data_IF_976826220466
#
_entry.id   IF_976826220466
#
_cell.length_a   1.000
_cell.length_b   1.000
_cell.length_c   1.000
_cell.angle_alpha   90.00
_cell.angle_beta   90.00
_cell.angle_gamma   90.00
#
_symmetry.space_group_name_H-M   'P 1'
#
loop_
_entity.id
_entity.type
_entity.pdbx_description
1 polymer ?
#
# COMPACT_ATOMS: atom_id res chain seq x y z
N UNK A 1 44.62 -57.28 -0.05
CA UNK A 1 44.06 -56.05 0.69
C UNK A 1 44.58 -54.45 0.12
N UNK A 2 45.38 -54.50 -0.26
CA UNK A 2 45.06 -53.05 -0.94
C UNK A 2 44.62 -52.23 -2.09
N UNK A 3 43.77 -53.30 -2.70
CA UNK A 3 42.40 -52.80 -3.55
C UNK A 3 41.32 -52.28 -3.21
N UNK A 4 41.16 -52.61 -1.92
CA UNK A 4 39.88 -52.72 -1.08
C UNK A 4 39.84 -51.87 -0.21
N UNK A 5 40.86 -51.44 -0.24
CA UNK A 5 41.04 -49.78 0.73
C UNK A 5 40.35 -49.02 -0.14
N UNK A 6 41.47 -48.68 -1.76
CA UNK A 6 40.74 -47.27 -2.81
C UNK A 6 39.89 -47.41 -3.19
N UNK A 7 38.79 -48.65 -3.02
CA UNK A 7 37.40 -48.87 -3.83
C UNK A 7 36.78 -48.15 -2.54
N UNK A 8 36.92 -48.63 -1.26
CA UNK A 8 36.23 -47.60 -0.19
C UNK A 8 36.49 -46.25 0.17
N UNK A 9 38.14 -46.00 -0.15
CA UNK A 9 37.97 -44.58 -0.07
C UNK A 9 37.25 -44.01 -1.52
N UNK A 10 36.99 -44.47 -2.00
CA UNK A 10 36.23 -43.45 -3.42
C UNK A 10 34.93 -43.58 -3.49
N UNK A 11 34.10 -45.03 -2.66
CA UNK A 11 33.02 -44.38 -2.26
C UNK A 11 32.61 -43.75 -1.64
N UNK A 12 33.29 -43.35 -0.28
CA UNK A 12 33.07 -42.73 0.84
C UNK A 12 33.25 -40.88 0.05
N UNK A 13 34.32 -40.56 -0.45
CA UNK A 13 34.01 -39.69 -1.48
C UNK A 13 33.09 -38.89 -2.45
N UNK A 14 32.87 -39.98 -2.79
CA UNK A 14 31.52 -39.79 -4.06
C UNK A 14 30.21 -39.76 -2.98
N UNK A 15 30.34 -40.15 -1.65
CA UNK A 15 29.14 -39.67 -0.62
C UNK A 15 28.98 -38.64 -0.23
N UNK A 16 29.98 -37.88 0.04
CA UNK A 16 30.43 -37.03 0.69
C UNK A 16 30.29 -35.19 -0.16
N UNK A 17 30.56 -36.01 -1.53
CA UNK A 17 29.82 -35.11 -2.60
C UNK A 17 28.48 -35.02 -3.14
N UNK A 18 27.77 -35.39 -2.37
CA UNK A 18 26.30 -35.41 -2.71
C UNK A 18 25.68 -34.56 -1.91
N UNK A 19 26.07 -34.05 -0.70
CA UNK A 19 25.46 -33.45 0.32
C UNK A 19 26.13 -32.00 0.60
N UNK A 20 26.66 -31.55 -0.76
CA UNK A 20 26.89 -29.79 -1.00
C UNK A 20 26.22 -29.05 -2.01
N UNK A 21 24.95 -29.58 -2.39
CA UNK A 21 24.21 -28.94 -2.69
C UNK A 21 23.01 -28.33 -2.68
N UNK A 22 22.67 -28.30 -1.46
CA UNK A 22 21.74 -27.71 -0.74
C UNK A 22 21.90 -25.98 -0.69
N UNK A 23 21.54 -25.11 -1.87
CA UNK A 23 21.57 -23.58 -1.35
C UNK A 23 20.61 -23.56 0.02
N UNK A 24 21.72 -23.33 0.78
CA UNK A 24 21.08 -22.63 2.18
C UNK A 24 20.45 -21.21 2.06
N UNK A 25 19.32 -21.12 2.91
CA UNK A 25 18.04 -20.11 2.75
C UNK A 25 18.78 -18.25 2.23
N UNK A 26 18.39 -18.20 0.86
CA UNK A 26 18.81 -17.04 -0.06
C UNK A 26 18.82 -15.84 0.60
N UNK A 27 19.69 -14.91 2.05
CA UNK A 27 19.09 -13.56 2.55
C UNK A 27 18.97 -13.07 1.36
N UNK A 28 18.14 -11.73 1.25
CA UNK A 28 17.59 -10.84 0.48
C UNK A 28 17.99 -9.90 1.33
N UNK A 29 19.40 -8.93 0.70
CA UNK A 29 19.45 -7.50 1.27
C UNK A 29 19.00 -6.47 0.12
N UNK A 30 17.93 -5.57 1.00
CA UNK A 30 17.60 -4.38 0.86
C UNK A 30 18.62 -3.11 1.10
N UNK A 31 18.88 -2.44 0.05
CA UNK A 31 20.02 -1.31 0.13
C UNK A 31 19.01 -0.12 0.58
N UNK A 32 19.24 0.90 1.67
CA UNK A 32 18.41 1.95 1.66
C UNK A 32 19.30 3.22 1.18
N UNK A 33 18.74 3.91 -0.03
CA UNK A 33 19.49 4.81 -0.64
C UNK A 33 19.92 5.72 0.36
N UNK A 34 21.27 6.43 -0.02
CA UNK A 34 21.76 7.99 0.88
C UNK A 34 20.87 8.84 0.15
N UNK A 35 20.56 9.77 1.13
CA UNK A 35 19.21 10.70 0.69
C UNK A 35 20.11 12.02 -0.43
N UNK A 36 19.59 12.22 -1.39
CA UNK A 36 20.11 13.09 -2.28
C UNK A 36 20.69 15.00 -1.30
N UNK A 37 21.76 15.29 -1.51
CA UNK A 37 22.66 16.49 -0.42
C UNK A 37 21.74 17.50 -0.95
N UNK A 38 21.37 17.90 0.02
CA UNK A 38 20.74 19.12 0.11
C UNK A 38 18.81 19.17 0.77
N UNK A 39 18.45 17.57 0.58
CA UNK A 39 17.31 17.28 0.72
C UNK A 39 17.40 16.68 1.93
N UNK A 40 16.05 17.45 3.38
CA UNK A 40 15.25 17.16 4.32
C UNK A 40 14.69 16.24 4.55
N UNK A 41 14.13 15.18 5.30
CA UNK A 41 13.50 15.02 5.97
C UNK A 41 12.08 15.40 5.95
N UNK A 42 10.68 15.07 6.04
CA UNK A 42 9.85 15.63 6.42
C UNK A 42 9.03 15.28 7.84
N UNK A 43 10.01 14.88 8.53
CA UNK A 43 9.84 14.38 9.89
C UNK A 43 9.54 16.05 10.80
N UNK A 44 8.26 15.77 11.46
CA UNK A 44 7.95 17.00 12.08
C UNK A 44 7.74 18.08 11.13
N UNK A 45 7.83 18.20 9.83
CA UNK A 45 7.69 19.58 8.65
C UNK A 45 5.82 20.10 8.35
N UNK A 46 5.98 20.99 8.83
CA UNK A 46 4.51 21.77 8.82
C UNK A 46 4.20 22.40 8.12
N UNK A 47 3.44 22.22 6.80
CA UNK A 47 3.18 23.18 5.83
C UNK A 47 2.54 24.90 6.44
N UNK A 48 2.31 25.64 6.07
CA UNK A 48 1.83 26.70 6.67
C UNK A 48 0.31 26.31 6.41
N UNK A 49 -0.56 26.96 7.51
CA UNK A 49 -1.79 26.54 7.73
C UNK A 49 -2.56 27.17 6.51
N UNK A 50 -3.74 26.76 6.13
CA UNK A 50 -4.94 27.38 5.40
C UNK A 50 -5.99 27.76 5.48
N UNK A 51 -6.93 28.40 5.67
CA UNK A 51 -8.21 28.43 6.17
C UNK A 51 -9.59 27.67 4.95
N UNK A 52 -9.06 27.61 4.34
CA UNK A 52 -9.70 26.13 3.40
C UNK A 52 -9.09 25.68 2.45
N UNK A 53 -9.16 24.10 2.69
CA UNK A 53 -7.89 23.49 2.08
C UNK A 53 -8.90 22.74 0.54
N UNK A 54 -8.20 23.33 -0.37
CA UNK A 54 -9.04 23.04 -1.59
C UNK A 54 -8.76 21.18 -2.50
N UNK A 55 -9.65 20.74 -2.69
CA UNK A 55 -9.24 19.25 -2.31
C UNK A 55 -9.35 19.16 -4.13
N UNK A 56 -9.04 18.16 -4.60
CA UNK A 56 -9.46 17.70 -6.12
C UNK A 56 -9.32 16.00 -5.83
N UNK A 57 -10.60 15.27 -6.21
CA UNK A 57 -10.46 13.78 -6.37
C UNK A 57 -9.48 13.10 -7.23
N UNK A 58 -9.02 12.42 -7.36
CA UNK A 58 -8.96 10.93 -8.71
C UNK A 58 -9.16 9.81 -8.20
N UNK A 59 -10.21 8.92 -9.10
CA UNK A 59 -10.80 8.08 -8.60
C UNK A 59 -11.61 8.34 -7.93
N UNK A 60 -12.44 7.21 -8.74
CA UNK A 60 -14.40 7.49 -8.00
C UNK A 60 -15.20 6.11 -8.08
N UNK A 61 -14.47 5.06 -8.29
CA UNK A 61 -15.12 3.39 -8.22
C UNK A 61 -15.54 3.75 -6.79
N UNK A 62 -15.15 2.11 -5.88
CA UNK A 62 -15.92 1.91 -4.70
C UNK A 62 -15.37 3.01 -3.64
N UNK A 63 -14.46 3.03 -3.86
CA UNK A 63 -13.70 4.06 -2.20
C UNK A 63 -14.43 5.62 -2.24
N UNK A 64 -14.13 6.02 -3.62
CA UNK A 64 -14.30 7.36 -4.00
C UNK A 64 -15.47 8.19 -3.61
N UNK A 65 -16.18 8.12 -4.00
CA UNK A 65 -17.72 8.19 -3.34
C UNK A 65 -17.98 8.29 -2.20
N UNK A 66 -17.36 7.85 -1.21
CA UNK A 66 -17.70 7.66 0.21
C UNK A 66 -16.26 8.51 0.71
N UNK A 67 -15.45 8.40 0.44
CA UNK A 67 -14.51 9.55 0.45
C UNK A 67 -14.96 10.80 0.35
N UNK A 68 -15.58 11.41 -0.98
CA UNK A 68 -16.22 12.48 -1.18
C UNK A 68 -17.15 13.05 -0.17
N UNK A 69 -17.82 12.42 -0.13
CA UNK A 69 -18.83 12.54 1.37
C UNK A 69 -18.72 12.46 2.18
N UNK A 70 -17.62 11.99 2.96
CA UNK A 70 -16.60 12.13 4.29
C UNK A 70 -15.48 13.43 4.34
N UNK A 71 -15.27 14.02 3.35
CA UNK A 71 -14.71 15.46 3.14
C UNK A 71 -15.42 16.56 3.35
N UNK A 72 -17.03 16.49 2.76
CA UNK A 72 -18.23 17.27 2.67
C UNK A 72 -18.21 17.52 4.19
N UNK A 73 -17.67 16.80 4.96
CA UNK A 73 -18.50 17.01 6.53
C UNK A 73 -16.85 17.48 7.74
N UNK A 74 -16.10 17.55 6.46
CA UNK A 74 -14.76 18.30 7.20
C UNK A 74 -14.39 19.88 7.26
N UNK A 75 -15.09 20.63 8.32
CA UNK A 75 -14.73 22.20 8.38
C UNK A 75 -13.33 22.58 7.83
N UNK A 76 -13.57 23.34 6.91
CA UNK A 76 -12.39 23.93 6.56
C UNK A 76 -11.96 23.50 5.02
N UNK A 77 -12.80 22.21 4.40
CA UNK A 77 -12.31 21.62 3.25
C UNK A 77 -13.50 22.17 2.14
N UNK A 78 -12.90 22.58 0.84
CA UNK A 78 -13.50 22.44 -0.39
C UNK A 78 -13.02 21.57 -1.82
N UNK A 79 -13.85 20.83 -2.24
CA UNK A 79 -13.94 19.93 -2.98
C UNK A 79 -13.93 21.04 -4.52
N UNK A 80 -12.66 21.14 -5.30
CA UNK A 80 -12.94 21.55 -6.40
C UNK A 80 -12.59 21.05 -7.82
N UNK A 81 -12.39 20.15 -7.61
CA UNK A 81 -12.30 19.14 -9.08
C UNK A 81 -12.61 17.33 -8.70
N UNK A 82 -13.22 16.94 -9.54
CA UNK A 82 -13.04 15.36 -9.70
C UNK A 82 -12.82 14.99 -10.82
N UNK A 83 -12.36 13.63 -10.87
CA UNK A 83 -11.23 13.06 -11.65
C UNK A 83 -11.52 10.91 -11.90
N UNK A 84 -12.38 10.88 -13.09
CA UNK A 84 -12.50 9.39 -13.31
C UNK A 84 -12.28 9.32 -14.47
N UNK A 85 -11.55 7.99 -14.73
CA UNK A 85 -11.52 7.67 -16.51
C UNK A 85 -12.92 7.06 -16.76
N UNK A 86 -14.46 6.79 -16.44
CA UNK A 86 -15.47 7.14 -16.95
C UNK A 86 -16.04 8.09 -16.20
N UNK A 87 -17.16 8.34 -17.21
CA UNK A 87 -17.94 10.00 -16.53
C UNK A 87 -19.34 9.58 -15.57
N UNK A 88 -19.70 8.65 -15.43
CA UNK A 88 -20.61 8.28 -15.11
C UNK A 88 -20.05 8.52 -13.28
N UNK A 89 -19.08 7.78 -13.14
CA UNK A 89 -18.38 8.15 -11.70
C UNK A 89 -18.43 9.50 -11.37
N UNK A 90 -17.82 10.19 -12.44
CA UNK A 90 -17.78 11.53 -12.23
C UNK A 90 -19.23 12.08 -11.32
N UNK A 91 -20.15 11.82 -12.66
CA UNK A 91 -21.52 12.43 -12.58
C UNK A 91 -22.38 12.36 -11.28
N UNK A 92 -22.11 10.88 -10.84
CA UNK A 92 -21.97 10.24 -9.74
C UNK A 92 -21.49 10.97 -8.10
N UNK A 93 -20.44 11.37 -8.08
CA UNK A 93 -19.67 12.08 -6.89
C UNK A 93 -19.95 13.43 -7.32
N UNK A 94 -20.76 14.34 -8.50
CA UNK A 94 -21.12 15.62 -8.15
C UNK A 94 -22.85 15.85 -7.93
N UNK A 95 -23.37 14.41 -8.16
CA UNK A 95 -24.72 14.25 -7.42
C UNK A 95 -24.49 14.30 -5.68
N UNK A 96 -23.22 13.61 -5.35
CA UNK A 96 -23.03 14.21 -3.72
C UNK A 96 -22.77 15.12 -3.33
N UNK A 97 -22.03 16.20 -4.50
CA UNK A 97 -21.94 17.67 -4.05
C UNK A 97 -23.15 18.18 -3.59
N UNK A 98 -23.69 18.13 -5.03
CA UNK A 98 -25.25 18.48 -5.12
C UNK A 98 -26.48 18.67 -3.75
N UNK A 99 -26.36 17.28 -3.63
CA UNK A 99 -27.15 17.01 -2.52
C UNK A 99 -26.92 17.04 -1.00
N UNK A 100 -25.74 17.65 -1.19
CA UNK A 100 -24.77 17.91 0.26
C UNK A 100 -24.81 19.58 0.26
N UNK A 101 -25.35 20.13 -0.98
CA UNK A 101 -25.26 21.52 -0.99
C UNK A 101 -24.43 22.14 -1.17
N UNK A 102 -23.25 21.11 -1.40
CA UNK A 102 -22.02 21.91 -1.62
C UNK A 102 -21.69 22.48 -2.99
N UNK A 103 -20.54 23.67 -3.42
CA UNK A 103 -20.40 24.05 -4.42
C UNK A 103 -20.23 23.11 -6.05
N UNK A 104 -20.15 23.17 -6.52
CA UNK A 104 -19.95 22.49 -7.81
C UNK A 104 -18.05 22.41 -8.40
N UNK A 105 -17.55 21.50 -8.57
CA UNK A 105 -16.15 21.31 -9.27
C UNK A 105 -16.05 20.98 -10.30
N UNK A 106 -15.16 21.43 -10.94
CA UNK A 106 -14.79 20.90 -12.04
C UNK A 106 -14.53 18.92 -12.55
N UNK A 107 -14.26 19.02 -13.57
CA UNK A 107 -14.69 17.54 -13.98
C UNK A 107 -13.95 16.73 -14.83
N UNK A 108 -13.51 16.26 -14.83
CA UNK A 108 -12.16 15.46 -15.54
C UNK A 108 -12.52 14.18 -16.10
N UNK A 109 -12.72 13.74 -17.59
CA UNK A 109 -13.01 12.42 -17.56
C UNK A 109 -12.41 11.78 -19.34
N UNK A 110 -13.17 10.49 -19.38
CA UNK A 110 -12.67 10.01 -20.60
C UNK A 110 -11.46 9.49 -21.37
N UNK A 111 -10.43 9.97 -20.55
CA UNK A 111 -9.14 9.78 -20.57
C UNK A 111 -8.55 9.14 -19.62
N UNK A 112 -7.27 8.22 -19.37
CA UNK A 112 -6.46 7.77 -18.57
C UNK A 112 -5.45 9.01 -18.36
N UNK A 113 -5.58 9.66 -18.51
CA UNK A 113 -4.30 10.95 -18.35
C UNK A 113 -4.92 12.26 -18.19
N UNK A 114 -6.43 12.39 -17.68
CA UNK A 114 -7.32 13.47 -17.35
C UNK A 114 -6.56 13.57 -16.32
N UNK A 115 -6.41 13.09 -15.32
CA UNK A 115 -5.62 14.19 -13.66
C UNK A 115 -4.51 14.43 -13.74
N UNK A 116 -3.90 14.77 -14.98
CA UNK A 116 -2.61 15.38 -15.20
C UNK A 116 -3.44 16.92 -15.30
N UNK A 117 -4.37 17.15 -16.12
CA UNK A 117 -5.40 18.42 -16.36
C UNK A 117 -6.47 19.02 -14.80
N UNK A 118 -6.44 17.64 -13.96
CA UNK A 118 -6.72 18.25 -12.73
C UNK A 118 -5.30 18.40 -11.61
N UNK A 119 -4.50 18.49 -11.59
CA UNK A 119 -2.92 18.48 -10.61
C UNK A 119 -2.33 20.22 -11.50
N UNK A 120 -2.69 20.09 -12.82
CA UNK A 120 -1.74 21.37 -13.11
C UNK A 120 -2.54 22.43 -12.64
N UNK A 121 -3.88 22.58 -12.40
CA UNK A 121 -4.74 23.32 -11.24
C UNK A 121 -3.62 23.81 -10.31
N UNK A 122 -3.62 25.60 -10.21
CA UNK A 122 -3.23 26.51 -9.47
C UNK A 122 -4.22 26.20 -7.76
N UNK A 123 -5.65 26.36 -8.21
CA UNK A 123 -6.46 26.23 -7.40
C UNK A 123 -6.61 24.95 -6.28
N UNK A 124 -5.63 24.16 -6.65
CA UNK A 124 -6.09 22.77 -5.43
C UNK A 124 -4.69 22.57 -4.70
N UNK A 125 -4.23 22.72 -3.41
CA UNK A 125 -3.53 22.52 -2.74
C UNK A 125 -3.40 20.91 -1.82
N UNK A 126 -4.96 20.25 -2.12
CA UNK A 126 -4.80 18.48 -1.95
C UNK A 126 -5.21 17.71 -2.92
N UNK A 127 -4.54 16.76 -3.60
CA UNK A 127 -4.84 15.38 -4.12
C UNK A 127 -5.12 14.33 -3.45
N UNK A 128 -6.61 14.12 -3.34
CA UNK A 128 -7.16 12.98 -3.34
C UNK A 128 -6.92 11.54 -3.94
N UNK A 129 -6.09 10.34 -3.79
CA UNK A 129 -6.28 9.43 -4.88
C UNK A 129 -6.50 8.11 -4.61
N UNK A 130 -7.71 7.86 -5.11
CA UNK A 130 -8.15 6.27 -4.74
C UNK A 130 -8.80 5.46 -6.48
N UNK A 131 -7.34 5.35 -7.08
CA UNK A 131 -7.18 4.44 -7.78
C UNK A 131 -7.07 3.36 -7.92
N UNK A 132 -6.85 2.35 -9.16
CA UNK A 132 -6.34 1.41 -8.66
C UNK A 132 -4.50 1.13 -8.18
N UNK A 133 -4.02 0.37 -7.20
CA UNK A 133 -2.89 0.97 -7.17
C UNK A 133 -1.66 1.01 -7.92
N UNK A 134 -1.69 0.80 -9.01
CA UNK A 134 -0.82 0.82 -10.19
C UNK A 134 -0.60 2.43 -10.46
N UNK A 135 -1.67 2.94 -10.46
CA UNK A 135 -2.00 4.92 -10.35
C UNK A 135 -1.08 5.48 -9.54
N UNK A 136 -1.21 5.10 -7.93
CA UNK A 136 -0.80 5.56 -6.87
C UNK A 136 0.19 6.72 -6.57
N UNK A 137 1.22 5.90 -7.16
CA UNK A 137 2.51 6.34 -6.76
C UNK A 137 2.95 7.27 -7.95
N UNK A 138 2.59 7.30 -8.68
CA UNK A 138 2.39 7.65 -10.61
C UNK A 138 1.58 9.13 -10.43
N UNK A 139 0.64 9.50 -9.99
CA UNK A 139 -0.22 10.52 -9.53
C UNK A 139 0.12 11.20 -8.48
N UNK A 140 0.95 10.76 -7.43
CA UNK A 140 1.15 10.99 -6.00
C UNK A 140 2.30 12.14 -6.59
N UNK A 141 3.44 11.57 -7.13
CA UNK A 141 4.54 11.73 -7.45
C UNK A 141 4.36 13.18 -8.42
N UNK A 142 3.56 13.39 -9.36
CA UNK A 142 3.54 13.94 -10.67
C UNK A 142 2.83 15.38 -9.61
N UNK A 143 1.48 14.61 -8.55
CA UNK A 143 0.73 16.01 -8.22
C UNK A 143 1.51 16.75 -7.13
N UNK A 144 2.60 16.29 -6.40
CA UNK A 144 3.99 17.17 -5.46
C UNK A 144 4.56 17.62 -6.30
N UNK A 145 5.51 17.02 -7.52
CA UNK A 145 5.84 17.88 -8.31
C UNK A 145 5.50 19.08 -9.14
N UNK A 146 3.50 19.24 -9.34
CA UNK A 146 2.85 20.07 -9.12
C UNK A 146 2.49 21.35 -8.06
N UNK A 147 3.25 21.22 -7.15
CA UNK A 147 2.93 22.46 -5.76
C UNK A 147 1.76 21.06 -4.78
N UNK A 148 1.39 19.89 -5.03
CA UNK A 148 -0.06 19.76 -4.42
C UNK A 148 0.45 18.56 -2.79
N UNK A 149 0.11 19.25 -2.27
CA UNK A 149 -0.02 17.79 -0.68
C UNK A 149 -0.95 16.68 -1.67
N UNK A 150 -0.67 15.43 -1.32
CA UNK A 150 -1.11 13.80 -1.67
C UNK A 150 -1.79 13.57 0.07
N UNK A 151 -3.01 12.72 -0.04
CA UNK A 151 -3.24 11.96 0.17
C UNK A 151 -4.01 10.72 -0.43
N UNK A 152 -3.46 9.42 0.03
CA UNK A 152 -3.17 8.27 -0.76
C UNK A 152 -4.00 7.34 -0.84
N UNK A 153 -5.06 6.46 -0.58
CA UNK A 153 -5.84 5.26 -0.69
C UNK A 153 -4.20 3.98 -0.35
N UNK A 154 -4.37 3.14 0.30
CA UNK A 154 -3.50 1.86 0.76
C UNK A 154 -3.95 0.89 -0.77
N UNK A 155 -2.78 -0.03 -1.39
CA UNK A 155 -1.22 0.46 -0.32
C UNK A 155 -0.80 2.32 -1.67
N UNK A 156 -0.44 2.90 -0.88
CA UNK A 156 0.48 4.08 -1.30
C UNK A 156 1.77 3.59 -2.35
N UNK A 157 2.36 2.41 -2.69
CA UNK A 157 3.11 2.29 -3.59
C UNK A 157 3.03 0.57 -3.98
N UNK A 158 3.41 0.24 -5.03
CA UNK A 158 3.47 -0.99 -5.37
C UNK A 158 5.30 -2.05 -5.16
N UNK A 159 6.32 -1.02 -5.43
CA UNK A 159 7.30 -1.41 -5.98
C UNK A 159 8.15 -0.58 -4.62
N UNK A 160 9.68 -1.06 -4.20
CA UNK A 160 11.06 -0.18 -3.53
C UNK A 160 10.69 1.26 -4.33
N UNK A 161 11.51 1.05 -5.61
CA UNK A 161 11.44 2.37 -6.42
C UNK A 161 10.44 3.61 -6.24
N UNK A 162 9.24 2.71 -6.62
CA UNK A 162 7.70 3.66 -6.24
C UNK A 162 7.90 4.21 -4.68
N UNK A 163 8.43 3.20 -3.92
CA UNK A 163 8.52 4.08 -2.42
C UNK A 163 9.75 5.01 -1.87
N UNK A 164 10.54 5.14 -2.76
CA UNK A 164 11.76 5.81 -2.59
C UNK A 164 11.22 7.25 -3.72
N UNK A 165 10.48 6.86 -4.76
CA UNK A 165 10.42 7.83 -5.80
C UNK A 165 9.16 8.69 -4.61
N UNK A 166 8.07 8.24 -4.05
CA UNK A 166 7.40 8.74 -2.91
C UNK A 166 8.19 9.96 -1.70
N UNK A 167 8.99 8.89 -1.21
CA UNK A 167 9.76 9.86 0.13
C UNK A 167 10.61 10.62 -1.15
N UNK A 168 11.42 10.63 -1.68
CA UNK A 168 12.35 11.76 -1.87
C UNK A 168 11.51 12.79 -2.79
N UNK A 169 10.68 12.56 -3.53
CA UNK A 169 9.38 13.67 -4.09
C UNK A 169 8.99 14.60 -2.41
N UNK A 170 8.26 13.80 -1.94
CA UNK A 170 7.87 14.87 -0.63
C UNK A 170 8.87 15.75 0.13
N UNK A 171 10.47 15.01 -0.09
CA UNK A 171 11.46 15.95 0.76
C UNK A 171 11.65 16.87 -0.05
N UNK A 172 11.81 16.86 -1.43
CA UNK A 172 12.43 17.66 -2.73
C UNK A 172 11.45 18.64 -2.89
N UNK A 173 9.92 18.27 -2.72
CA UNK A 173 9.01 19.44 -2.89
C UNK A 173 8.54 20.27 -1.71
N UNK A 174 8.88 19.67 -0.80
CA UNK A 174 8.15 19.71 0.74
C UNK A 174 6.51 19.77 0.67
N UNK A 175 6.12 18.73 -0.28
CA UNK A 175 4.41 18.58 0.04
C UNK A 175 4.21 17.24 0.72
N UNK A 176 3.71 16.95 1.78
CA UNK A 176 2.62 16.14 2.63
C UNK A 176 2.23 14.82 1.69
N UNK A 177 2.79 13.44 1.76
CA UNK A 177 2.94 12.56 1.31
C UNK A 177 2.18 11.22 2.04
N UNK A 178 0.63 11.39 2.01
CA UNK A 178 0.52 10.71 3.61
C UNK A 178 -0.94 9.39 2.68
N UNK A 179 -0.34 8.15 2.99
CA UNK A 179 -1.25 7.33 2.98
C UNK A 179 -2.41 7.23 3.94
N UNK A 180 -3.88 6.84 3.55
CA UNK A 180 -4.77 6.79 4.20
C UNK A 180 -4.79 5.60 4.76
N UNK A 181 -4.08 5.15 5.41
CA UNK A 181 -4.29 3.94 6.52
C UNK A 181 -5.19 4.01 7.34
N UNK A 182 -7.01 3.89 7.21
CA UNK A 182 -7.68 3.94 8.12
C UNK A 182 -7.30 2.98 9.34
N UNK A 183 -6.89 1.80 9.54
CA UNK A 183 -7.66 0.56 10.42
C UNK A 183 -6.53 1.35 12.05
N UNK A 184 -5.73 2.45 11.41
CA UNK A 184 -4.78 2.93 12.78
C UNK A 184 -5.25 3.88 13.54
N UNK A 185 -6.87 4.21 12.91
CA UNK A 185 -7.78 5.26 13.89
C UNK A 185 -9.23 4.48 13.88
N UNK A 186 -8.96 3.03 14.13
CA UNK A 186 -10.29 2.57 14.39
C UNK A 186 -10.46 2.29 16.28
N UNK A 187 -11.61 2.40 16.68
CA UNK A 187 -11.65 2.51 18.12
C UNK A 187 -10.58 1.31 18.95
N UNK A 188 -10.59 0.27 18.79
CA UNK A 188 -9.73 -0.84 19.50
C UNK A 188 -8.45 -0.49 19.30
N UNK A 189 -7.65 0.39 18.05
CA UNK A 189 -6.53 0.37 17.49
C UNK A 189 -6.10 1.51 17.97
N UNK A 190 -6.68 2.95 18.21
CA UNK A 190 -6.46 3.88 18.69
C UNK A 190 -6.34 3.61 20.67
N UNK A 191 -7.48 2.82 21.20
CA UNK A 191 -7.24 2.15 22.43
C UNK A 191 -6.20 1.77 22.61
N UNK A 192 -6.06 0.76 22.13
CA UNK A 192 -4.87 -0.15 22.19
C UNK A 192 -3.27 0.85 22.45
N UNK A 193 -3.37 1.60 21.03
CA UNK A 193 -2.26 2.84 20.92
C UNK A 193 -1.48 3.68 22.30
N UNK A 194 -3.41 3.81 23.07
CA UNK A 194 -3.40 4.85 24.09
C UNK A 194 -2.83 3.93 25.00
N UNK A 195 -3.50 2.98 25.30
CA UNK A 195 -2.87 1.87 26.38
C UNK A 195 -1.59 1.54 26.22
N UNK A 196 -0.96 1.26 25.26
CA UNK A 196 0.32 0.85 25.27
C UNK A 196 1.37 2.29 25.59
N UNK A 197 1.00 3.71 25.31
CA UNK A 197 1.68 5.10 25.40
C UNK A 197 1.61 5.54 27.10
N UNK A 198 0.44 4.76 27.60
CA UNK A 198 0.55 4.78 29.00
C UNK A 198 1.07 3.88 29.83
N UNK A 199 1.81 2.54 29.31
CA UNK A 199 2.59 1.76 29.74
C UNK A 199 1.76 0.75 30.62
N UNK A 200 0.47 0.67 29.89
CA UNK A 200 -0.45 -0.53 30.78
C UNK A 200 0.60 -1.63 30.11
N UNK A 201 0.21 -2.37 29.16
CA UNK A 201 0.98 -3.44 28.65
C UNK A 201 2.71 -3.62 28.93
N UNK A 202 3.51 -2.63 29.96
CA UNK A 202 4.83 -2.94 30.18
C UNK A 202 5.54 -2.34 28.59
N UNK A 203 6.56 -3.73 28.96
CA UNK A 203 7.42 -3.68 27.57
C UNK A 203 6.70 -4.89 26.83
N UNK A 204 6.77 -4.27 25.58
CA UNK A 204 5.81 -4.45 24.57
C UNK A 204 6.96 -5.72 23.54
N UNK A 205 6.94 -6.81 23.76
CA UNK A 205 7.74 -7.88 23.08
C UNK A 205 7.12 -8.66 21.75
N UNK A 206 5.70 -8.72 21.67
CA UNK A 206 5.26 -8.99 20.30
C UNK A 206 3.55 -8.32 20.07
N UNK A 207 3.85 -8.30 18.97
CA UNK A 207 2.20 -7.95 18.62
C UNK A 207 2.12 -8.46 17.27
N UNK A 208 0.50 -8.54 16.95
CA UNK A 208 0.24 -9.15 15.76
C UNK A 208 -0.87 -8.72 15.17
N UNK A 209 -0.94 -8.10 13.84
CA UNK A 209 -2.23 -7.63 13.07
C UNK A 209 -1.74 -8.36 11.70
N UNK A 210 -3.77 -8.28 11.46
CA UNK A 210 -3.90 -9.24 10.23
C UNK A 210 -4.86 -8.83 9.37
N UNK A 211 -4.98 -8.50 8.09
CA UNK A 211 -6.22 -8.42 7.23
C UNK A 211 -6.53 -9.51 6.60
N UNK A 212 -7.90 -10.16 6.76
CA UNK A 212 -8.41 -11.82 6.52
C UNK A 212 -9.80 -11.27 6.09
N UNK A 213 -10.05 -11.31 4.83
CA UNK A 213 -11.36 -10.38 4.26
C UNK A 213 -11.35 -12.87 3.37
N UNK A 214 -12.56 -12.96 3.23
CA UNK A 214 -12.94 -13.68 1.75
C UNK A 214 -13.60 -12.39 0.77
N UNK A 215 -12.56 -12.26 -0.39
CA UNK A 215 -12.39 -11.21 -1.55
C UNK A 215 -13.25 -11.82 -2.73
N UNK A 216 -13.94 -13.14 -2.42
CA UNK A 216 -14.74 -13.59 -3.69
C UNK A 216 -16.28 -12.66 -4.00
N UNK A 217 -16.52 -12.61 -2.93
CA UNK A 217 -17.99 -11.23 -3.22
C UNK A 217 -17.71 -9.84 -3.95
N UNK A 218 -16.26 -9.48 -3.88
CA UNK A 218 -15.91 -7.97 -4.25
C UNK A 218 -15.26 -8.23 -5.61
N UNK A 219 -14.65 -9.19 -5.97
CA UNK A 219 -13.29 -9.48 -7.35
C UNK A 219 -13.99 -8.20 -7.95
N UNK A 220 -15.37 -8.97 -8.61
CA UNK A 220 -15.93 -8.56 -9.96
C UNK A 220 -16.32 -7.04 -9.86
N UNK A 221 -16.17 -6.82 -8.51
CA UNK A 221 -16.87 -4.93 -8.43
C UNK A 221 -15.56 -3.71 -8.52
N UNK A 222 -14.67 -4.29 -8.84
CA UNK A 222 -12.95 -4.12 -8.94
C UNK A 222 -13.15 -3.67 -10.66
N UNK A 223 -12.90 -2.48 -11.21
CA UNK A 223 -12.59 -2.40 -12.31
C UNK A 223 -11.73 -2.68 -13.18
N UNK A 224 -12.36 -3.82 -14.36
CA UNK A 224 -11.75 -4.66 -15.50
C UNK A 224 -11.23 -6.01 -14.14
N UNK A 225 -11.38 -5.94 -13.37
CA UNK A 225 -11.11 -7.18 -12.29
C UNK A 225 -9.82 -6.95 -12.22
N UNK A 226 -8.84 -5.66 -12.22
CA UNK A 226 -7.74 -5.34 -11.53
C UNK A 226 -7.27 -6.61 -10.38
N UNK A 227 -8.05 -6.34 -9.16
CA UNK A 227 -7.15 -7.10 -7.93
C UNK A 227 -7.50 -8.38 -8.32
N UNK A 228 -8.00 -8.91 -8.93
CA UNK A 228 -7.90 -10.58 -9.18
C UNK A 228 -7.09 -11.02 -9.88
N UNK A 229 -6.88 -10.34 -11.14
CA UNK A 229 -5.21 -10.13 -11.65
C UNK A 229 -4.26 -9.51 -11.53
N UNK A 230 -4.63 -8.89 -10.22
CA UNK A 230 -2.84 -8.86 -9.36
C UNK A 230 -2.42 -9.88 -8.62
N UNK A 231 -3.74 -10.32 -8.16
CA UNK A 231 -3.34 -11.78 -7.52
C UNK A 231 -3.28 -12.84 -8.01
N UNK A 232 -3.76 -12.54 -9.15
CA UNK A 232 -2.77 -13.89 -10.06
C UNK A 232 -1.70 -13.89 -10.45
N UNK A 233 -1.29 -12.66 -10.68
CA UNK A 233 0.34 -12.24 -10.93
C UNK A 233 1.19 -11.85 -10.04
N UNK A 234 1.32 -11.84 -8.93
CA UNK A 234 1.74 -11.37 -7.61
C UNK A 234 1.93 -12.26 -6.58
N UNK A 235 2.63 -12.78 -5.62
CA UNK A 235 2.97 -13.38 -4.61
C UNK A 235 3.28 -12.97 -3.35
N UNK A 236 2.81 -13.34 -2.35
CA UNK A 236 3.27 -12.80 -1.06
C UNK A 236 2.31 -11.67 0.21
N UNK A 237 2.33 -11.22 0.70
CA UNK A 237 1.52 -10.54 1.62
C UNK A 237 1.38 -9.23 0.76
N UNK A 238 0.48 -9.43 -0.30
CA UNK A 238 -0.22 -7.95 -1.37
C UNK A 238 -0.75 -6.71 -0.37
N UNK A 239 -1.12 -6.91 0.58
CA UNK A 239 -2.14 -6.32 1.38
C UNK A 239 -1.95 -6.00 2.88
N UNK A 240 -0.70 -5.38 3.41
CA UNK A 240 -0.38 -5.54 4.71
C UNK A 240 -0.42 -4.52 5.64
N UNK A 241 -1.33 -3.77 4.79
CA UNK A 241 -1.28 -2.26 5.73
C UNK A 241 -2.17 -2.28 7.16
N UNK A 242 -3.49 -2.88 6.43
CA UNK A 242 -4.11 -2.62 7.57
C UNK A 242 -3.54 -3.68 8.96
N UNK A 243 -2.89 -4.79 8.60
CA UNK A 243 -2.55 -5.40 10.23
C UNK A 243 -1.62 -4.51 10.52
N UNK A 244 -0.25 -4.71 9.92
CA UNK A 244 0.83 -3.95 10.37
C UNK A 244 0.87 -2.57 10.39
N UNK A 245 0.15 -1.34 10.32
CA UNK A 245 -0.22 -0.09 10.61
C UNK A 245 -0.41 0.54 12.08
N UNK A 246 -1.48 -0.45 12.66
CA UNK A 246 -1.85 -0.60 13.72
C UNK A 246 -0.40 -1.24 14.94
N UNK A 247 0.19 -2.31 14.42
CA UNK A 247 1.39 -2.43 15.11
C UNK A 247 2.45 -1.59 15.35
N UNK A 248 2.56 -1.01 13.49
CA UNK A 248 3.95 -0.05 13.99
C UNK A 248 3.83 1.05 14.66
N UNK A 249 2.24 1.59 15.04
CA UNK A 249 2.03 2.75 15.62
C UNK A 249 2.11 1.99 17.61
N UNK A 250 1.83 1.00 17.58
CA UNK A 250 1.87 0.25 18.74
C UNK A 250 3.62 0.07 19.49
N UNK A 251 4.46 0.00 18.61
CA UNK A 251 5.50 -0.70 18.71
C UNK A 251 6.77 0.83 18.23
N UNK A 252 6.66 1.78 17.94
CA UNK A 252 6.61 2.71 18.10
C UNK A 252 7.82 2.85 16.40
N UNK A 253 7.51 1.77 15.66
CA UNK A 253 8.40 1.95 14.71
C UNK A 253 8.70 3.28 13.58
N UNK A 254 9.92 3.65 13.61
CA UNK A 254 10.34 4.64 13.07
C UNK A 254 10.36 5.75 14.15
N UNK A 255 9.88 5.39 15.44
CA UNK A 255 9.87 6.65 16.53
C UNK A 255 10.62 6.14 17.31
N UNK A 256 11.41 5.33 17.75
CA UNK A 256 12.74 4.52 18.39
C UNK A 256 12.91 3.04 17.96
N UNK A 257 12.00 2.46 17.30
CA UNK A 257 12.42 0.99 16.90
C UNK A 257 12.70 0.97 15.12
N UNK A 258 12.95 0.14 14.41
CA UNK A 258 12.76 -0.42 13.09
C UNK A 258 12.59 -2.05 13.05
N UNK A 259 12.34 -2.19 11.38
CA UNK A 259 12.16 -3.63 11.16
C UNK A 259 13.29 -4.14 10.63
N UNK A 260 14.40 -4.69 10.70
CA UNK A 260 15.15 -5.51 10.70
C UNK A 260 15.48 -6.64 9.76
N UNK A 261 14.40 -7.77 10.56
CA UNK A 261 14.37 -8.87 9.54
C UNK A 261 13.17 -8.88 9.20
N UNK A 262 12.87 -9.98 7.68
CA UNK A 262 11.10 -10.18 7.65
C UNK A 262 11.43 -11.47 7.03
N UNK A 263 10.63 -12.70 7.89
CA UNK A 263 10.40 -14.20 6.78
C UNK A 263 8.82 -13.96 6.59
N UNK A 264 8.51 -14.78 5.26
CA UNK A 264 7.02 -14.89 4.85
C UNK A 264 7.13 -16.11 4.60
N UNK A 265 6.24 -16.63 4.80
CA UNK A 265 5.36 -17.64 3.51
C UNK A 265 3.79 -17.91 3.38
N UNK A 266 3.64 -18.11 2.63
CA UNK A 266 1.96 -18.72 1.84
C UNK A 266 1.72 -19.99 1.18
N UNK A 267 0.44 -19.73 1.92
CA UNK A 267 0.05 -20.85 1.38
C UNK A 267 -0.23 -21.61 -0.42
N UNK A 268 -0.58 -22.43 -1.05
CA UNK A 268 -0.79 -22.75 -2.33
C UNK A 268 -2.58 -21.94 -2.38
N UNK A 269 -2.33 -21.23 -3.79
CA UNK A 269 -3.81 -20.60 -4.30
C UNK A 269 -4.49 -21.55 -4.30
N UNK A 270 -5.86 -21.58 -4.23
CA UNK A 270 -7.18 -22.49 -4.21
C UNK A 270 -7.99 -21.63 -4.70
N UNK A 271 -8.80 -20.45 -3.95
CA UNK A 271 -10.10 -19.70 -3.62
C UNK A 271 -10.08 -18.85 -5.45
N UNK A 272 -8.84 -18.53 -5.45
CA UNK A 272 -8.72 -17.05 -6.87
C UNK A 272 -8.98 -17.94 -8.07
N UNK A 273 -8.31 -19.36 -7.78
CA UNK A 273 -8.52 -20.28 -9.25
C UNK A 273 -10.09 -20.78 -9.07
N UNK A 274 -10.48 -21.24 -8.15
CA UNK A 274 -11.95 -21.51 -8.15
C UNK A 274 -13.29 -20.74 -8.36
N UNK A 275 -12.80 -19.26 -8.45
CA UNK A 275 -13.36 -18.13 -8.23
C UNK A 275 -12.77 -17.86 -10.49
N UNK A 276 -11.99 -17.71 -10.77
CA UNK A 276 -11.60 -17.48 -12.41
C UNK A 276 -12.78 -18.53 -12.95
N UNK A 277 -12.64 -19.69 -12.50
CA UNK A 277 -13.78 -21.07 -13.57
C UNK A 277 -14.66 -21.06 -13.06
N UNK A 278 -15.04 -20.60 -12.06
CA UNK A 278 -16.33 -20.28 -11.70
C UNK A 278 -16.96 -19.52 -12.66
N UNK A 279 -16.70 -18.28 -13.24
CA UNK A 279 -17.38 -16.82 -13.30
C UNK A 279 -16.45 -16.84 -14.51
N UNK A 280 -15.71 -17.23 -15.24
CA UNK A 280 -15.29 -17.21 -16.41
C UNK A 280 -15.67 -18.34 -17.49
N UNK A 281 -15.89 -20.04 -16.94
CA UNK A 281 -16.11 -20.52 -17.62
C UNK A 281 -15.00 -21.52 -18.30
N UNK A 282 -13.86 -21.32 -18.36
CA UNK A 282 -12.44 -21.74 -18.46
C UNK A 282 -11.30 -22.08 -17.66
N UNK A 283 -10.66 -23.02 -17.79
CA UNK A 283 -9.45 -23.26 -16.91
C UNK A 283 -8.81 -22.23 -16.31
N UNK A 284 -8.33 -22.08 -14.91
CA UNK A 284 -7.88 -20.79 -14.43
C UNK A 284 -6.62 -21.07 -14.99
N UNK A 285 -5.55 -20.01 -14.92
CA UNK A 285 -4.52 -20.23 -15.31
C UNK A 285 -3.75 -20.16 -13.72
N UNK A 286 -2.24 -19.64 -13.34
CA UNK A 286 -1.62 -20.48 -12.24
C UNK A 286 -1.61 -18.79 -11.58
N UNK A 287 -2.18 -19.28 -10.27
CA UNK A 287 -2.51 -17.49 -9.52
C UNK A 287 -1.41 -17.98 -8.57
N UNK A 288 -0.53 -17.08 -8.35
CA UNK A 288 0.77 -16.99 -7.53
C UNK A 288 0.64 -16.40 -6.31
N UNK A 289 -0.44 -15.99 -5.62
CA UNK A 289 -0.89 -15.67 -4.58
C UNK A 289 -1.32 -16.42 -3.89
N UNK A 290 -0.93 -17.48 -3.06
CA UNK A 290 -1.37 -18.01 -1.87
C UNK A 290 -3.06 -17.21 -1.36
N UNK A 291 -4.29 -18.47 -0.48
CA UNK A 291 -5.10 -18.26 -0.54
C UNK A 291 -4.57 -17.33 1.21
N UNK A 292 -3.57 -17.54 1.92
CA UNK A 292 -3.17 -17.31 3.16
C UNK A 292 -1.48 -16.63 2.87
N UNK A 293 -1.09 -15.52 3.78
CA UNK A 293 -0.23 -15.32 4.32
C UNK A 293 0.29 -14.76 5.19
N UNK A 294 1.56 -15.30 5.66
CA UNK A 294 1.90 -15.00 7.47
C UNK A 294 3.21 -14.64 7.17
N UNK A 295 3.54 -13.27 7.78
CA UNK A 295 5.26 -12.79 7.65
C UNK A 295 5.31 -12.37 8.98
N UNK A 296 6.53 -13.12 9.24
CA UNK A 296 6.82 -12.44 10.64
C UNK A 296 8.22 -11.31 10.58
N UNK A 297 8.08 -10.36 11.66
CA UNK A 297 8.85 -9.29 11.22
C UNK A 297 9.72 -9.18 12.67
N UNK A 298 11.01 -9.08 12.90
CA UNK A 298 11.85 -8.71 14.30
C UNK A 298 12.47 -7.59 13.96
N UNK A 299 12.19 -6.60 14.86
CA UNK A 299 12.85 -5.55 15.14
C UNK A 299 14.13 -5.19 15.31
N UNK A 300 15.07 -4.07 15.80
CA UNK A 300 15.79 -4.12 16.04
C UNK A 300 16.22 -4.11 17.66
N UNK A 301 15.37 -3.83 18.03
CA UNK A 301 15.09 -4.14 19.54
C UNK A 301 14.95 -5.47 20.03
N UNK A 302 14.38 -6.37 19.22
CA UNK A 302 13.97 -7.31 19.66
C UNK A 302 12.47 -7.84 19.11
#
# INVERSE_FOLDING_TARGET
MKRLSAFLCLAVSVLLASCSGGSGPSIIRTEVPERPAGQEDMLLYAAPPLDTVRIGFIGLGMRGPGAVERMCQIDGTKIVALCDVEQDRVEGASGILERLGRPEAAEYYGSEDAWMQLCDRDDIDLVYIATDWKMHAKIARYAMEHGKHVAIEVPAAMSLSEIWDLINTSERTRRHCMQLENCVYDFFELTTLNMAQQGLFGEILHAEGAYIHNLEDFWDEYWHDWRLLYNRDHRGDVYPTHGIGPVCQALDIHRGDKMNVLVSMDTKAVNGREYYEKHRGEAAPDFQNGDHTMTMIRTEKG
#
